data_IF_838943232048
#
_entry.id   IF_838943232048
#
_cell.length_a   1.000
_cell.length_b   1.000
_cell.length_c   1.000
_cell.angle_alpha   90.00
_cell.angle_beta   90.00
_cell.angle_gamma   90.00
#
_symmetry.space_group_name_H-M   'P 1'
#
loop_
_entity.id
_entity.type
_entity.pdbx_description
1 polymer ?
#
# COMPACT_ATOMS: atom_id res chain seq x y z
N UNK A 1 2.85 -17.94 12.39
CA UNK A 1 1.61 -18.03 12.62
C UNK A 1 0.55 -18.86 12.00
N UNK A 2 -0.22 -19.79 12.25
CA UNK A 2 -1.29 -20.80 11.11
C UNK A 2 -2.04 -19.77 10.30
N UNK A 3 -1.98 -20.08 9.23
CA UNK A 3 -2.72 -19.05 8.19
C UNK A 3 -4.02 -19.86 8.13
N UNK A 4 -5.06 -18.67 8.76
CA UNK A 4 -6.80 -18.79 8.61
C UNK A 4 -6.93 -18.63 7.01
N UNK A 5 -6.80 -19.77 7.06
CA UNK A 5 -7.79 -20.15 5.72
C UNK A 5 -9.16 -19.74 5.51
N UNK A 6 -10.11 -18.39 5.21
CA UNK A 6 -11.15 -18.54 4.82
C UNK A 6 -11.70 -19.25 3.54
N UNK A 7 -13.15 -19.79 3.99
CA UNK A 7 -14.08 -20.56 2.75
C UNK A 7 -14.78 -19.30 2.85
N UNK A 8 -15.72 -19.21 1.26
CA UNK A 8 -17.06 -18.83 1.03
C UNK A 8 -17.74 -18.58 2.38
N UNK A 9 -18.25 -19.75 3.14
CA UNK A 9 -18.95 -19.56 3.97
C UNK A 9 -18.74 -19.19 5.26
N UNK A 10 -17.64 -18.72 5.51
CA UNK A 10 -16.66 -18.54 6.56
C UNK A 10 -16.89 -16.91 6.77
N UNK A 11 -18.72 -16.32 7.47
CA UNK A 11 -19.18 -14.95 7.78
C UNK A 11 -18.25 -14.47 8.80
N UNK A 12 -17.14 -15.09 9.65
CA UNK A 12 -16.91 -14.77 10.70
C UNK A 12 -15.85 -13.20 10.66
N UNK A 13 -16.44 -11.98 10.77
CA UNK A 13 -15.79 -10.71 10.85
C UNK A 13 -13.96 -11.23 10.72
N UNK A 14 -13.28 -10.64 9.73
CA UNK A 14 -12.12 -10.76 9.64
C UNK A 14 -11.49 -9.36 10.89
N UNK A 15 -10.51 -9.83 11.72
CA UNK A 15 -9.59 -8.16 12.43
C UNK A 15 -9.06 -8.12 11.49
N UNK A 16 -8.84 -7.92 10.70
CA UNK A 16 -7.80 -7.48 9.61
C UNK A 16 -8.89 -6.62 8.83
N UNK A 17 -8.11 -4.99 8.92
CA UNK A 17 -8.96 -4.04 8.07
C UNK A 17 -8.74 -4.52 6.56
N UNK A 18 -9.50 -4.45 5.64
CA UNK A 18 -9.54 -4.03 4.27
C UNK A 18 -9.73 -2.56 3.49
N UNK A 19 -8.86 -2.20 3.13
CA UNK A 19 -8.99 -0.87 2.50
C UNK A 19 -9.19 -0.19 0.79
N UNK A 20 -9.62 -0.26 0.37
CA UNK A 20 -9.96 -0.08 -0.81
C UNK A 20 -10.60 1.09 -1.53
N UNK A 21 -9.10 1.34 -2.45
CA UNK A 21 -9.14 2.35 -3.21
C UNK A 21 -10.12 2.49 -4.35
N UNK A 22 -10.43 3.27 -5.19
CA UNK A 22 -11.32 3.80 -6.52
C UNK A 22 -11.19 4.91 -7.02
N UNK A 23 -10.19 5.03 -7.81
CA UNK A 23 -10.16 6.07 -8.66
C UNK A 23 -8.59 6.92 -8.16
N UNK A 24 -8.39 6.08 -6.81
CA UNK A 24 -7.60 7.05 -6.31
C UNK A 24 -5.66 6.86 -7.12
N UNK A 25 -5.50 7.93 -7.81
CA UNK A 25 -3.71 7.59 -7.99
C UNK A 25 -2.94 8.49 -6.78
N UNK A 26 -1.85 7.35 -6.61
CA UNK A 26 -0.62 8.11 -5.63
C UNK A 26 -0.40 9.61 -5.85
N UNK A 27 -0.34 9.97 -7.68
CA UNK A 27 -0.16 11.57 -7.55
C UNK A 27 -0.98 12.05 -7.01
N UNK A 28 -2.11 11.83 -7.19
CA UNK A 28 -3.24 12.85 -6.76
C UNK A 28 -3.52 12.85 -5.07
N UNK A 29 -3.40 11.55 -4.54
CA UNK A 29 -2.93 11.68 -2.87
C UNK A 29 -2.45 12.55 -2.48
N UNK A 30 -1.09 12.40 -2.94
CA UNK A 30 0.55 13.34 -2.34
C UNK A 30 0.04 14.98 -3.13
N UNK A 31 -0.50 14.75 -4.20
CA UNK A 31 -0.78 16.37 -4.42
C UNK A 31 -1.82 17.04 -3.31
N UNK A 32 -2.67 16.00 -2.73
CA UNK A 32 -4.31 16.47 -1.68
C UNK A 32 -3.06 16.44 -0.89
N UNK A 33 -2.30 15.97 0.24
CA UNK A 33 -1.63 16.06 1.06
C UNK A 33 -0.93 17.09 1.10
N UNK A 34 0.18 17.87 -0.02
CA UNK A 34 0.93 18.96 -0.06
C UNK A 34 0.19 20.05 0.21
N UNK A 35 -1.45 20.04 -0.52
CA UNK A 35 -2.21 21.02 -0.48
C UNK A 35 -2.64 21.48 0.98
N UNK A 36 -3.18 20.44 1.57
CA UNK A 36 -3.32 20.48 3.17
C UNK A 36 -2.54 20.85 3.85
N UNK A 37 -1.17 20.89 3.69
CA UNK A 37 0.17 20.98 4.23
C UNK A 37 -0.28 22.68 4.26
N UNK A 38 0.13 22.80 3.12
CA UNK A 38 0.46 24.12 2.39
C UNK A 38 -0.60 25.06 2.92
N UNK A 39 -2.01 24.80 3.33
CA UNK A 39 -3.24 25.25 4.00
C UNK A 39 -3.19 25.44 5.26
N UNK A 40 -2.38 24.69 6.18
CA UNK A 40 -2.40 24.52 7.26
C UNK A 40 -0.90 25.49 7.78
N UNK A 41 -0.14 25.58 6.94
CA UNK A 41 0.92 26.61 7.03
C UNK A 41 0.35 28.40 6.75
N UNK A 42 -0.33 28.10 5.87
CA UNK A 42 -0.89 29.61 5.39
C UNK A 42 -1.80 30.08 6.72
N UNK A 43 -2.56 29.16 7.46
CA UNK A 43 -3.65 29.04 8.43
C UNK A 43 -2.52 29.75 10.00
N UNK A 44 -1.00 29.05 10.14
CA UNK A 44 -0.12 29.71 10.92
C UNK A 44 -0.28 28.75 12.11
N UNK A 45 -0.73 27.54 11.59
CA UNK A 45 -1.09 26.11 12.44
C UNK A 45 -0.06 24.98 12.34
N UNK A 46 1.13 25.48 11.56
CA UNK A 46 1.73 24.08 11.22
C UNK A 46 3.55 25.67 10.59
N UNK A 47 4.71 25.17 10.98
CA UNK A 47 5.62 26.50 10.71
C UNK A 47 6.15 25.03 9.43
N UNK A 48 6.82 25.87 8.06
CA UNK A 48 7.20 25.38 7.28
C UNK A 48 8.34 24.46 7.56
N UNK A 49 9.20 25.24 8.47
CA UNK A 49 10.92 23.93 8.63
C UNK A 49 10.62 23.32 9.62
N UNK A 50 8.99 23.00 10.43
CA UNK A 50 8.40 21.26 10.44
C UNK A 50 8.01 20.15 10.08
N UNK A 51 7.99 21.02 8.92
CA UNK A 51 7.63 19.83 7.73
C UNK A 51 8.08 18.87 7.69
N UNK A 52 8.17 17.24 8.35
CA UNK A 52 8.53 15.95 7.68
C UNK A 52 7.81 14.86 7.35
N UNK A 53 8.48 13.88 7.18
CA UNK A 53 7.61 12.74 6.66
C UNK A 53 6.88 12.03 7.17
N UNK A 54 6.58 12.40 8.81
CA UNK A 54 5.58 12.12 9.24
C UNK A 54 4.40 13.18 9.18
N UNK A 55 4.14 14.30 8.85
CA UNK A 55 3.66 15.39 8.44
C UNK A 55 2.86 15.02 6.89
N UNK A 56 3.48 14.37 6.23
CA UNK A 56 2.89 13.78 4.88
C UNK A 56 2.29 12.90 5.13
N UNK A 57 3.02 11.56 6.15
CA UNK A 57 2.26 10.30 6.22
C UNK A 57 0.92 10.65 6.53
N UNK A 58 0.87 11.44 7.70
CA UNK A 58 -0.86 12.11 8.41
C UNK A 58 -1.55 12.26 7.70
N UNK A 59 -1.56 12.54 6.40
CA UNK A 59 -2.30 13.17 5.49
C UNK A 59 -2.37 11.99 3.97
N UNK A 60 -1.94 10.89 4.30
CA UNK A 60 -2.42 10.08 2.93
C UNK A 60 -3.93 9.68 3.23
N UNK A 61 -4.05 8.81 2.78
CA UNK A 61 -6.01 7.80 2.59
C UNK A 61 -5.14 6.95 3.33
N UNK A 62 -3.75 6.14 2.70
CA UNK A 62 -3.26 4.80 3.64
C UNK A 62 -2.28 5.40 4.36
N UNK A 63 -2.42 5.29 5.94
CA UNK A 63 -1.63 5.61 6.40
C UNK A 63 -1.21 4.26 7.04
N UNK A 64 -0.51 3.42 6.12
CA UNK A 64 0.29 2.06 6.35
C UNK A 64 0.56 1.78 5.01
N UNK A 65 2.25 1.44 5.52
CA UNK A 65 3.40 0.62 4.52
C UNK A 65 2.96 -0.54 4.42
N UNK A 66 2.71 -0.85 2.70
CA UNK A 66 2.65 -2.17 2.48
C UNK A 66 3.94 -3.05 3.12
N UNK A 67 3.90 -4.25 3.09
CA UNK A 67 4.97 -5.32 3.19
C UNK A 67 5.15 -5.86 1.79
N UNK A 68 3.91 -6.25 1.08
CA UNK A 68 3.95 -6.47 -0.38
C UNK A 68 3.47 -5.93 -1.23
N UNK A 69 3.53 -5.37 -2.33
CA UNK A 69 2.64 -4.93 -3.33
C UNK A 69 2.40 -6.09 -4.23
N UNK A 70 1.39 -6.23 -4.77
CA UNK A 70 0.66 -7.15 -6.09
C UNK A 70 0.89 -6.53 -7.22
N UNK A 71 1.16 -6.89 -8.08
CA UNK A 71 0.25 -6.38 -9.39
C UNK A 71 0.63 -7.08 -10.53
N UNK A 72 -1.24 -7.02 -11.18
CA UNK A 72 -1.38 -7.98 -12.01
C UNK A 72 -1.60 -7.50 -13.58
N UNK A 73 -1.00 -8.21 -14.67
CA UNK A 73 -1.48 -7.04 -15.83
C UNK A 73 -0.53 -6.77 -16.02
N UNK A 74 0.97 -6.31 -15.97
CA UNK A 74 1.85 -5.48 -15.94
C UNK A 74 2.69 -5.22 -15.40
N UNK A 75 4.00 -5.31 -15.51
CA UNK A 75 5.63 -5.28 -15.06
C UNK A 75 5.75 -4.11 -14.72
N UNK A 76 5.13 -2.76 -14.65
CA UNK A 76 5.79 -1.54 -14.20
C UNK A 76 4.63 -1.23 -12.70
N UNK A 77 5.35 -0.31 -11.56
CA UNK A 77 4.70 0.03 -11.04
C UNK A 77 3.39 1.10 -11.80
N UNK A 78 2.58 0.80 -10.86
CA UNK A 78 1.14 1.91 -11.13
C UNK A 78 1.32 3.38 -10.28
N UNK A 79 0.60 4.25 -10.71
CA UNK A 79 0.23 5.68 -9.76
C UNK A 79 -0.65 5.04 -8.62
N UNK A 80 -0.21 3.83 -7.58
CA UNK A 80 -0.79 3.73 -6.44
C UNK A 80 0.10 3.53 -4.95
N UNK A 81 -0.10 4.38 -4.10
CA UNK A 81 0.57 4.21 -2.82
C UNK A 81 1.83 4.57 -3.06
N UNK A 82 2.25 5.74 -3.66
CA UNK A 82 3.57 5.82 -4.50
C UNK A 82 4.90 6.02 -3.43
N UNK A 83 3.73 7.05 -2.27
CA UNK A 83 4.84 7.13 -1.23
C UNK A 83 5.02 6.14 -0.57
N UNK A 84 3.77 5.14 0.32
CA UNK A 84 4.13 4.20 1.17
C UNK A 84 4.49 3.05 0.78
N UNK A 85 4.69 2.96 -0.88
CA UNK A 85 5.40 1.68 -1.13
C UNK A 85 7.10 1.41 -1.40
N UNK A 86 7.65 2.67 -1.01
CA UNK A 86 8.83 2.69 -1.30
C UNK A 86 10.32 1.82 -0.91
N UNK A 87 9.37 1.14 0.47
CA UNK A 87 10.28 0.23 0.62
C UNK A 87 9.34 -1.26 0.46
N UNK A 88 8.19 -1.07 -0.11
CA UNK A 88 7.72 -2.49 -0.79
C UNK A 88 8.55 -3.71 -1.16
N UNK A 89 8.45 -4.69 -1.01
CA UNK A 89 8.38 -5.65 -2.06
C UNK A 89 7.54 -5.71 -3.12
N UNK A 90 7.61 -5.99 -3.84
CA UNK A 90 7.40 -5.90 -5.65
C UNK A 90 7.21 -7.01 -5.98
N UNK A 91 6.07 -7.51 -6.46
CA UNK A 91 5.69 -8.62 -7.08
C UNK A 91 4.76 -8.30 -8.17
N UNK A 92 5.50 -8.69 -9.34
CA UNK A 92 4.76 -8.32 -10.52
C UNK A 92 4.04 -10.29 -11.37
N UNK A 93 2.73 -9.80 -12.11
CA UNK A 93 2.62 -11.52 -12.52
C UNK A 93 1.78 -10.26 -13.68
N UNK A 94 1.77 -11.25 -14.84
CA UNK A 94 0.86 -11.21 -16.36
C UNK A 94 -0.35 -11.68 -16.17
N UNK A 95 -0.91 -11.98 -15.51
CA UNK A 95 -2.01 -13.01 -15.23
C UNK A 95 -2.77 -11.67 -14.88
N UNK A 96 -4.26 -11.64 -15.73
CA UNK A 96 -5.25 -10.44 -15.90
C UNK A 96 -5.84 -10.50 -14.67
N UNK A 97 -5.84 -9.21 -13.79
CA UNK A 97 -6.89 -9.25 -12.63
C UNK A 97 -8.09 -10.48 -12.55
N UNK A 98 -9.01 -10.28 -13.65
CA UNK A 98 -10.21 -11.22 -13.66
C UNK A 98 -10.06 -12.48 -13.41
N UNK A 99 -8.48 -13.41 -13.98
CA UNK A 99 -8.13 -14.66 -13.80
C UNK A 99 -7.58 -14.96 -12.76
N UNK A 100 -6.85 -13.88 -11.63
CA UNK A 100 -6.33 -14.35 -10.71
C UNK A 100 -6.58 -14.51 -9.84
N UNK A 101 -6.51 -15.69 -8.85
CA UNK A 101 -6.73 -16.74 -8.23
C UNK A 101 -6.15 -17.16 -6.90
N UNK A 102 -6.82 -17.59 -6.31
CA UNK A 102 -6.40 -17.41 -4.22
C UNK A 102 -4.35 -18.36 -4.81
N UNK A 103 -4.74 -19.00 -5.54
CA UNK A 103 -3.19 -19.78 -6.08
C UNK A 103 -2.04 -18.82 -6.32
N UNK A 104 -2.73 -17.79 -7.02
CA UNK A 104 -1.42 -16.84 -7.93
C UNK A 104 -1.07 -16.00 -6.20
N UNK A 105 -2.19 -15.51 -5.82
CA UNK A 105 -1.81 -14.71 -4.46
C UNK A 105 -1.18 -15.59 -3.18
N UNK A 106 -1.36 -17.21 -3.10
CA UNK A 106 -0.94 -17.93 -1.86
C UNK A 106 0.98 -17.44 -2.80
N UNK A 107 0.83 -17.48 -4.03
CA UNK A 107 2.30 -17.64 -4.99
C UNK A 107 2.96 -16.33 -4.44
N UNK A 108 2.70 -15.88 -4.47
CA UNK A 108 3.04 -14.52 -4.38
C UNK A 108 3.45 -14.29 -2.62
N UNK A 109 3.13 -14.16 -2.09
CA UNK A 109 3.18 -14.68 -0.50
C UNK A 109 4.18 -15.60 0.09
N UNK A 110 4.03 -16.38 -0.65
CA UNK A 110 5.08 -17.53 -0.92
C UNK A 110 7.22 -16.89 -1.16
N UNK A 111 6.48 -16.54 -2.35
CA UNK A 111 7.36 -15.59 -3.09
C UNK A 111 8.59 -14.60 -1.94
N UNK A 112 7.88 -13.88 -1.51
CA UNK A 112 8.03 -12.79 -0.50
C UNK A 112 8.99 -13.38 0.89
N UNK A 113 7.65 -14.79 1.63
CA UNK A 113 8.27 -15.24 2.38
C UNK A 113 9.85 -15.43 2.22
N UNK A 114 9.87 -16.03 0.88
CA UNK A 114 11.52 -16.63 1.24
C UNK A 114 12.16 -16.31 0.69
N UNK A 115 12.12 -14.63 0.06
CA UNK A 115 13.11 -13.74 -0.41
C UNK A 115 13.68 -13.60 0.92
N UNK A 116 15.29 -13.85 0.60
CA UNK A 116 16.59 -13.49 2.11
C UNK A 116 16.79 -11.90 1.99
N UNK A 117 15.43 -11.53 3.07
CA UNK A 117 16.18 -10.17 4.01
C UNK A 117 17.30 -10.07 3.56
N UNK A 118 18.27 -9.28 2.83
CA UNK A 118 19.73 -8.95 3.47
C UNK A 118 19.35 -8.09 4.54
N UNK A 119 19.91 -8.92 5.34
CA UNK A 119 20.04 -8.44 6.70
C UNK A 119 20.94 -6.72 6.88
N UNK A 120 20.67 -5.61 7.04
CA UNK A 120 21.36 -4.68 6.53
C UNK A 120 20.12 -3.24 6.63
N UNK A 121 19.00 -3.15 6.67
CA UNK A 121 18.01 -1.99 7.32
C UNK A 121 17.08 -2.15 7.47
#
# INVERSE_FOLDING_TARGET
RPVAVRGPEDRARADAPIRIGIGLGGKHEFTSAVRTLAERVESGELDPDEIDDEHVEGHLVFPSEPDLVIKTGAERLSDFMIWQSVYSELYFTDINWRDFRKRDFLRAVREYCNRSRRYGR
#
